data_IF_735931078760
#
_entry.id   IF_735931078760
#
_cell.length_a   1.000
_cell.length_b   1.000
_cell.length_c   1.000
_cell.angle_alpha   90.00
_cell.angle_beta   90.00
_cell.angle_gamma   90.00
#
_symmetry.space_group_name_H-M   'P 1'
#
loop_
_entity.id
_entity.type
_entity.pdbx_description
1 polymer ?
#
# COMPACT_ATOMS: atom_id res chain seq x y z
N UNK A 1 -3.20 13.99 -16.32
CA UNK A 1 -1.58 13.45 -16.78
C UNK A 1 -1.54 12.17 -17.45
N UNK A 2 -0.47 12.20 -17.70
CA UNK A 2 0.42 10.99 -18.79
C UNK A 2 0.99 9.82 -17.77
N UNK A 3 0.94 8.60 -17.93
CA UNK A 3 1.65 7.84 -17.27
C UNK A 3 2.62 7.51 -17.10
N UNK A 4 3.24 7.96 -18.67
CA UNK A 4 4.90 8.32 -18.90
C UNK A 4 5.46 9.08 -18.48
N UNK A 5 4.34 10.35 -17.80
CA UNK A 5 5.14 12.11 -17.05
C UNK A 5 5.35 11.49 -15.62
N UNK A 6 5.10 10.02 -14.99
CA UNK A 6 4.63 10.20 -13.55
C UNK A 6 5.31 9.00 -13.11
N UNK A 7 5.20 9.53 -11.87
CA UNK A 7 5.99 8.02 -10.95
C UNK A 7 4.71 7.41 -10.59
N UNK A 8 4.67 5.85 -10.89
CA UNK A 8 3.13 5.53 -10.37
C UNK A 8 4.01 4.46 -8.87
N UNK A 9 2.82 5.25 -7.54
CA UNK A 9 3.05 4.63 -6.40
C UNK A 9 2.18 3.61 -5.81
N UNK A 10 2.68 2.14 -5.68
CA UNK A 10 1.20 1.50 -5.02
C UNK A 10 1.64 1.95 -3.22
N UNK A 11 0.59 1.86 -2.97
CA UNK A 11 0.74 2.79 -1.22
C UNK A 11 -0.70 2.05 -0.64
N UNK A 12 -0.28 2.38 0.74
CA UNK A 12 -1.46 1.92 1.83
C UNK A 12 -0.97 1.66 2.71
N UNK A 13 -1.67 1.33 3.75
CA UNK A 13 -1.65 0.95 4.85
C UNK A 13 -0.75 -0.91 5.02
N UNK A 14 0.53 -1.16 5.69
CA UNK A 14 1.37 -2.24 5.83
C UNK A 14 0.21 -3.50 6.15
N UNK A 15 0.29 -4.22 5.15
CA UNK A 15 -0.91 -5.54 5.02
C UNK A 15 -2.54 -5.19 4.29
N UNK A 16 -2.11 -3.77 3.86
CA UNK A 16 -3.61 -3.63 2.66
C UNK A 16 -3.82 -4.44 1.31
N UNK A 17 -2.36 -5.07 0.84
CA UNK A 17 -2.04 -5.40 -0.32
C UNK A 17 -1.60 -5.24 -1.50
N UNK A 18 -0.98 -4.30 -1.26
CA UNK A 18 0.17 -3.37 -1.86
C UNK A 18 0.87 -4.43 -2.48
N UNK A 19 1.80 -5.08 -1.86
CA UNK A 19 2.54 -6.82 -2.30
C UNK A 19 1.93 -7.37 -3.83
N UNK A 20 0.34 -7.50 -3.08
CA UNK A 20 0.00 -8.29 -4.86
C UNK A 20 -0.54 -7.43 -5.86
N UNK A 21 -0.43 -6.08 -5.48
CA UNK A 21 -0.63 -4.83 -6.22
C UNK A 21 0.64 -4.94 -7.35
N UNK A 22 1.79 -4.84 -6.58
CA UNK A 22 3.43 -4.80 -7.22
C UNK A 22 3.76 -5.83 -8.23
N UNK A 23 3.04 -6.84 -7.37
CA UNK A 23 2.94 -8.38 -8.16
C UNK A 23 1.97 -8.41 -9.32
N UNK A 24 1.01 -7.78 -9.58
CA UNK A 24 0.01 -7.35 -10.66
C UNK A 24 0.77 -7.02 -11.64
N UNK A 25 1.25 -5.39 -11.17
CA UNK A 25 2.30 -4.51 -12.40
C UNK A 25 2.86 -4.90 -13.00
N UNK A 26 4.04 -5.76 -11.98
CA UNK A 26 4.84 -6.80 -12.72
C UNK A 26 5.07 -7.15 -13.46
N UNK A 27 3.63 -7.92 -13.10
CA UNK A 27 3.75 -9.25 -14.27
C UNK A 27 2.56 -9.01 -15.50
N UNK A 28 2.32 -7.89 -15.13
CA UNK A 28 1.67 -7.12 -16.31
C UNK A 28 2.63 -6.01 -17.29
N UNK A 29 3.50 -6.40 -16.43
CA UNK A 29 4.65 -6.00 -17.62
C UNK A 29 5.38 -4.73 -17.41
N UNK A 30 4.92 -4.04 -16.05
CA UNK A 30 5.10 -2.89 -15.88
C UNK A 30 6.73 -2.81 -15.03
N UNK A 31 7.32 -2.29 -14.93
CA UNK A 31 8.46 -1.76 -14.91
C UNK A 31 8.72 -1.34 -12.89
N UNK A 32 8.93 -2.05 -11.88
CA UNK A 32 8.96 -2.11 -10.74
C UNK A 32 10.32 -1.67 -10.14
N UNK A 33 10.24 -0.51 -9.40
CA UNK A 33 11.71 -0.18 -8.41
C UNK A 33 11.57 -0.50 -7.28
N UNK A 34 12.61 -1.71 -7.14
CA UNK A 34 13.13 -2.30 -6.27
C UNK A 34 14.60 -2.52 -5.70
N UNK A 35 14.96 -2.64 -4.58
CA UNK A 35 16.22 -2.88 -4.21
C UNK A 35 16.80 -4.41 -4.20
N UNK A 36 15.72 -4.99 -3.88
CA UNK A 36 16.25 -6.68 -3.65
C UNK A 36 17.28 -6.50 -2.36
N UNK A 37 17.20 -5.89 -1.59
CA UNK A 37 17.94 -6.20 -0.01
C UNK A 37 17.42 -7.38 0.55
N UNK A 38 16.14 -7.04 0.60
CA UNK A 38 15.39 -8.50 1.26
C UNK A 38 15.15 -9.24 0.52
N UNK A 39 16.08 -10.51 0.30
CA UNK A 39 15.87 -12.23 -0.14
C UNK A 39 14.44 -12.53 -0.08
N UNK A 40 13.93 -13.67 -0.92
CA UNK A 40 13.06 -14.37 -0.73
C UNK A 40 12.84 -14.89 0.85
N UNK A 41 12.06 -15.33 1.44
CA UNK A 41 11.97 -16.26 2.52
C UNK A 41 10.91 -17.62 2.31
N UNK A 42 10.64 -18.36 3.34
CA UNK A 42 9.55 -19.04 3.77
C UNK A 42 7.79 -18.32 4.16
N UNK A 43 8.30 -17.46 4.19
CA UNK A 43 6.96 -16.35 4.20
C UNK A 43 6.64 -15.95 2.89
N UNK A 44 7.73 -15.48 2.37
CA UNK A 44 7.12 -14.70 0.95
C UNK A 44 8.66 -15.62 -0.02
N UNK A 45 8.21 -16.47 -0.57
CA UNK A 45 9.61 -17.08 -2.10
C UNK A 45 9.44 -16.13 -2.72
N UNK A 46 8.77 -15.41 -3.26
CA UNK A 46 8.89 -14.37 -4.80
C UNK A 46 9.63 -12.91 -4.08
N UNK A 47 10.10 -13.24 -2.47
CA UNK A 47 10.96 -11.79 -2.55
C UNK A 47 10.25 -10.51 -2.73
N UNK A 48 10.52 -9.44 -2.04
CA UNK A 48 10.24 -8.67 -1.62
C UNK A 48 9.82 -7.14 -2.96
N UNK A 49 9.38 -6.08 -2.23
CA UNK A 49 9.19 -5.50 -3.56
C UNK A 49 9.25 -3.69 -2.68
N UNK A 50 10.48 -4.19 -1.92
CA UNK A 50 10.37 -3.22 -1.28
C UNK A 50 11.81 -2.15 -1.92
N UNK A 51 11.92 -0.95 -1.53
CA UNK A 51 12.86 -0.08 -2.11
C UNK A 51 13.18 1.41 -1.02
N UNK A 52 14.58 0.69 -0.40
CA UNK A 52 14.55 1.12 1.21
C UNK A 52 15.16 2.81 0.83
N UNK A 53 15.32 3.51 -0.15
CA UNK A 53 15.16 4.97 -0.49
C UNK A 53 14.36 5.48 -0.37
N UNK A 54 12.93 4.94 -0.15
CA UNK A 54 11.78 5.54 -0.15
C UNK A 54 11.69 5.81 1.29
N UNK A 55 12.21 5.36 2.49
CA UNK A 55 12.26 6.10 3.28
C UNK A 55 12.53 6.78 3.93
N UNK A 56 13.95 7.56 2.95
CA UNK A 56 15.02 8.38 3.22
C UNK A 56 13.96 9.96 2.19
N UNK A 57 12.64 9.74 1.70
CA UNK A 57 12.25 10.42 0.60
C UNK A 57 12.37 12.11 0.96
N UNK A 58 12.07 12.28 2.66
CA UNK A 58 12.52 13.41 3.06
C UNK A 58 13.92 13.75 3.17
N UNK A 59 14.85 13.13 3.26
CA UNK A 59 15.99 13.59 3.07
C UNK A 59 17.14 13.67 1.22
N UNK A 60 16.34 12.78 0.86
CA UNK A 60 16.75 12.38 -0.75
C UNK A 60 15.71 11.66 -1.70
N UNK A 61 15.93 13.10 -2.48
CA UNK A 61 14.54 12.98 -3.86
C UNK A 61 15.29 12.74 -4.99
N UNK A 62 16.65 12.36 -5.00
CA UNK A 62 17.28 12.03 -6.17
C UNK A 62 16.78 10.70 -6.94
N UNK A 63 16.26 9.74 -6.30
CA UNK A 63 15.80 8.50 -7.08
C UNK A 63 14.29 9.10 -7.84
N UNK A 64 13.85 10.27 -7.63
CA UNK A 64 12.84 10.25 -8.45
C UNK A 64 12.79 10.84 -9.77
N UNK A 65 14.70 10.91 -10.33
CA UNK A 65 14.42 11.21 -11.84
C UNK A 65 14.82 10.69 -12.50
N UNK A 66 14.29 10.62 -13.51
CA UNK A 66 13.94 8.68 -14.64
C UNK A 66 13.31 8.06 -14.03
N UNK A 67 12.62 8.43 -13.57
CA UNK A 67 11.68 6.98 -12.92
C UNK A 67 10.31 7.10 -13.41
N UNK A 68 9.70 8.07 -14.06
CA UNK A 68 8.53 8.39 -15.03
C UNK A 68 8.18 7.38 -15.62
N UNK A 69 6.86 6.62 -15.45
CA UNK A 69 6.50 5.44 -15.92
C UNK A 69 6.18 3.81 -14.91
N UNK A 70 7.75 3.81 -14.47
CA UNK A 70 8.01 3.39 -13.11
C UNK A 70 6.98 3.02 -12.28
N UNK A 71 7.17 1.52 -11.53
CA UNK A 71 6.31 1.82 -10.37
C UNK A 71 7.09 1.45 -8.89
N UNK A 72 6.69 2.21 -7.89
CA UNK A 72 7.27 1.53 -6.61
C UNK A 72 6.19 1.70 -5.52
N UNK A 73 6.30 0.87 -4.35
CA UNK A 73 5.70 1.07 -2.97
C UNK A 73 6.28 1.89 -2.39
N UNK A 74 5.34 2.21 -1.55
CA UNK A 74 5.77 3.16 -0.51
C UNK A 74 4.87 3.39 0.70
N UNK A 75 4.99 3.49 2.23
CA UNK A 75 3.99 3.30 2.70
C UNK A 75 3.32 4.75 2.66
N UNK A 76 1.97 4.78 3.05
CA UNK A 76 1.41 5.83 3.46
C UNK A 76 1.47 7.26 3.47
N UNK A 77 1.94 7.20 5.38
CA UNK A 77 2.84 8.71 5.66
C UNK A 77 3.94 8.82 4.67
N UNK A 78 4.81 8.14 3.99
CA UNK A 78 5.80 8.81 3.38
C UNK A 78 5.10 9.66 1.86
N UNK A 79 3.59 9.57 1.68
CA UNK A 79 3.36 10.38 0.73
C UNK A 79 3.33 11.81 1.03
N UNK A 80 3.27 12.32 2.58
CA UNK A 80 3.50 13.74 2.90
C UNK A 80 5.00 14.35 2.51
N UNK A 81 5.73 13.66 2.20
CA UNK A 81 7.01 13.96 2.21
C UNK A 81 7.29 13.94 0.41
N UNK A 82 6.70 13.65 -0.06
CA UNK A 82 6.70 13.76 -1.80
C UNK A 82 7.23 15.22 -1.97
N UNK A 83 7.83 15.42 -2.97
CA UNK A 83 7.87 17.03 -3.34
C UNK A 83 7.17 17.30 -4.49
N UNK A 84 6.18 18.78 -4.56
CA UNK A 84 5.09 18.85 -5.36
C UNK A 84 5.62 19.39 -6.65
N UNK A 85 7.08 19.58 -6.75
CA UNK A 85 7.33 19.81 -8.13
C UNK A 85 7.37 18.74 -9.65
N UNK A 86 7.17 17.78 -8.73
CA UNK A 86 6.84 16.40 -9.83
C UNK A 86 5.39 15.71 -9.35
N UNK A 87 5.02 15.05 -10.68
CA UNK A 87 3.80 14.31 -10.90
C UNK A 87 3.67 12.60 -10.47
N UNK A 88 2.40 12.52 -10.13
CA UNK A 88 1.88 11.10 -9.27
C UNK A 88 1.06 10.70 -9.29
N UNK A 89 0.89 9.25 -9.97
CA UNK A 89 -0.40 8.26 -9.88
C UNK A 89 -0.25 7.42 -9.04
N UNK A 90 -0.87 7.46 -7.48
CA UNK A 90 -1.20 6.85 -6.64
C UNK A 90 -2.34 5.38 -7.16
N UNK A 91 -2.08 3.93 -6.75
CA UNK A 91 -2.55 3.27 -6.82
C UNK A 91 -2.62 2.95 -4.94
N UNK A 92 -3.76 3.16 -4.86
CA UNK A 92 -4.07 3.63 -2.80
C UNK A 92 -4.95 2.23 -2.82
N UNK A 93 -3.91 1.32 -1.72
CA UNK A 93 -4.91 0.11 -1.59
C UNK A 93 -5.62 0.24 -0.67
N UNK A 94 -7.30 -0.20 -0.27
CA UNK A 94 -7.98 -0.11 0.76
C UNK A 94 -8.01 -1.72 1.07
N UNK A 95 -8.02 -1.88 2.71
CA UNK A 95 -8.82 -2.96 3.05
C UNK A 95 -9.51 -2.89 4.33
N UNK A 96 -10.21 -3.67 4.68
CA UNK A 96 -10.48 -4.08 6.14
C UNK A 96 -9.44 -3.99 7.29
N UNK A 97 -9.68 -3.05 8.15
CA UNK A 97 -8.66 -2.66 9.06
C UNK A 97 -8.65 -3.68 10.14
N UNK A 98 -9.71 -4.24 10.49
CA UNK A 98 -9.74 -5.50 11.18
C UNK A 98 -8.82 -6.45 10.41
N UNK A 99 -8.45 -6.95 9.58
CA UNK A 99 -8.24 -8.33 8.78
C UNK A 99 -6.72 -7.64 8.97
N UNK A 100 -6.61 -6.32 8.36
CA UNK A 100 -5.19 -5.85 8.43
C UNK A 100 -4.68 -5.90 9.80
N UNK A 101 -5.10 -5.66 11.07
CA UNK A 101 -4.26 -5.75 12.15
C UNK A 101 -4.14 -7.06 12.36
N UNK A 102 -5.37 -7.97 12.23
CA UNK A 102 -5.07 -9.90 12.74
C UNK A 102 -3.38 -10.34 11.43
N UNK A 103 -3.36 -9.43 10.44
CA UNK A 103 -2.50 -9.86 9.16
C UNK A 103 -1.07 -9.27 10.08
N UNK A 104 -1.21 -8.43 10.24
CA UNK A 104 0.39 -7.43 11.86
C UNK A 104 0.66 -8.63 12.37
N UNK A 105 -0.33 -8.93 13.48
CA UNK A 105 -0.12 -9.60 14.53
C UNK A 105 0.34 -11.04 14.08
N UNK A 106 -0.10 -12.10 13.64
CA UNK A 106 0.43 -12.98 12.90
C UNK A 106 1.67 -12.83 12.31
N UNK A 107 1.71 -12.32 11.62
CA UNK A 107 3.53 -11.83 10.98
C UNK A 107 4.16 -11.30 12.13
N UNK A 108 4.41 -10.56 13.37
CA UNK A 108 4.55 -10.61 13.98
C UNK A 108 4.93 -11.80 14.87
N UNK A 109 4.17 -12.52 15.15
CA UNK A 109 4.52 -14.06 15.91
C UNK A 109 5.15 -14.68 15.15
N UNK A 110 5.07 -14.97 13.71
CA UNK A 110 6.04 -15.62 13.09
C UNK A 110 7.71 -15.36 13.45
N UNK A 111 7.52 -13.56 13.41
CA UNK A 111 8.75 -13.52 13.67
C UNK A 111 9.46 -13.49 15.17
N UNK A 112 8.84 -13.71 16.27
CA UNK A 112 9.08 -14.09 17.46
C UNK A 112 9.33 -12.66 18.21
N UNK A 113 7.93 -12.08 17.52
CA UNK A 113 7.99 -10.72 18.36
C UNK A 113 7.07 -10.42 19.02
N UNK A 114 6.71 -9.75 20.37
CA UNK A 114 5.28 -9.72 20.55
C UNK A 114 4.79 -8.10 20.12
N UNK A 115 3.44 -8.57 20.41
CA UNK A 115 2.10 -7.78 19.57
C UNK A 115 2.13 -7.07 20.76
N UNK A 116 2.35 -5.88 21.19
CA UNK A 116 2.03 -5.08 22.69
C UNK A 116 1.23 -4.18 22.38
N UNK A 117 0.35 -4.40 21.49
CA UNK A 117 -0.26 -3.17 21.19
C UNK A 117 -2.09 -3.36 20.89
N UNK A 118 -2.46 -2.30 21.86
CA UNK A 118 -4.00 -2.81 21.38
C UNK A 118 -4.37 -2.14 20.44
N UNK A 119 -5.37 -3.48 19.84
CA UNK A 119 -5.69 -3.17 18.40
C UNK A 119 -7.19 -2.20 18.43
N UNK A 120 -7.75 -1.78 19.59
CA UNK A 120 -8.62 -0.90 19.68
C UNK A 120 -8.33 0.39 19.43
N UNK A 121 -6.77 1.07 20.00
CA UNK A 121 -6.29 2.31 19.95
C UNK A 121 -5.32 1.76 18.16
N UNK A 122 -4.91 0.93 17.71
CA UNK A 122 -4.16 1.19 16.39
C UNK A 122 -5.42 0.97 15.65
N UNK A 123 -6.40 0.46 15.61
CA UNK A 123 -7.74 0.71 14.82
C UNK A 123 -8.31 2.34 14.94
N UNK A 124 -8.52 3.14 15.82
CA UNK A 124 -8.88 4.17 15.73
C UNK A 124 -7.68 5.15 15.17
N UNK A 125 -6.08 5.11 15.59
CA UNK A 125 -5.04 5.35 14.96
C UNK A 125 -5.04 5.64 12.82
N UNK A 126 -5.04 4.31 13.04
CA UNK A 126 -5.35 4.06 11.76
C UNK A 126 -6.27 5.00 10.66
N UNK A 127 -7.94 4.24 11.40
CA UNK A 127 -8.84 5.21 10.90
C UNK A 127 -8.30 6.40 10.61
N UNK A 128 -7.93 7.36 11.90
CA UNK A 128 -8.22 8.55 11.48
C UNK A 128 -7.25 9.09 10.67
N UNK A 129 -5.66 8.51 10.19
CA UNK A 129 -4.43 8.72 9.49
C UNK A 129 -5.40 8.57 8.11
N UNK A 130 -6.20 7.37 8.01
CA UNK A 130 -6.86 6.84 6.40
C UNK A 130 -7.61 8.43 5.94
N UNK A 131 -7.97 8.77 6.89
CA UNK A 131 -9.24 10.03 6.98
C UNK A 131 -8.14 11.01 6.54
N UNK A 132 -7.34 11.84 7.25
CA UNK A 132 -6.44 12.76 7.15
C UNK A 132 -5.84 12.58 6.33
N UNK A 133 -5.45 11.63 5.35
CA UNK A 133 -4.04 11.60 4.35
C UNK A 133 -5.23 11.67 2.99
N UNK A 134 -6.50 11.12 3.02
CA UNK A 134 -6.81 11.21 1.83
C UNK A 134 -7.54 12.57 1.96
N UNK A 135 -8.08 13.01 2.69
CA UNK A 135 -8.57 14.58 2.65
C UNK A 135 -7.38 15.10 2.42
N UNK A 136 -6.13 14.92 2.52
CA UNK A 136 -4.68 15.80 2.08
C UNK A 136 -4.58 15.30 0.51
N UNK A 137 -4.87 14.40 0.19
CA UNK A 137 -4.65 14.13 -1.59
C UNK A 137 -5.96 14.64 -2.15
N UNK A 138 -6.68 14.62 -1.68
CA UNK A 138 -7.80 15.24 -2.32
C UNK A 138 -7.53 17.52 -3.03
N UNK A 139 -6.88 17.58 -2.08
CA UNK A 139 -6.51 18.78 -2.43
C UNK A 139 -4.73 19.12 -3.47
N UNK A 140 -4.48 18.06 -3.70
CA UNK A 140 -3.01 17.66 -4.60
C UNK A 140 -3.36 18.21 -5.46
N UNK A 141 -2.72 18.92 -6.47
CA UNK A 141 -3.02 19.42 -8.04
C UNK A 141 -1.87 18.73 -9.41
N UNK A 142 -0.55 18.09 -8.26
CA UNK A 142 0.55 17.24 -9.15
C UNK A 142 -0.08 15.20 -8.59
N UNK A 143 -1.05 14.92 -7.88
CA UNK A 143 -1.36 13.94 -7.73
C UNK A 143 -2.85 13.03 -8.05
N UNK A 144 -3.16 11.86 -8.97
CA UNK A 144 -4.01 11.36 -9.62
C UNK A 144 -3.92 10.37 -8.58
N UNK A 145 -5.18 10.19 -8.25
CA UNK A 145 -5.49 8.42 -7.09
C UNK A 145 -6.51 7.92 -7.29
N UNK A 146 -6.41 7.03 -7.44
CA UNK A 146 -7.19 5.63 -7.79
C UNK A 146 -6.80 4.34 -6.24
N UNK A 147 -8.36 4.74 -6.09
CA UNK A 147 -8.44 3.58 -4.67
C UNK A 147 -8.85 2.47 -4.97
N UNK A 148 -8.37 1.09 -4.36
CA UNK A 148 -8.50 0.17 -5.04
C UNK A 148 -9.07 -0.90 -3.43
N UNK A 149 -9.86 -1.25 -3.46
CA UNK A 149 -10.17 -1.94 -2.20
C UNK A 149 -9.75 -3.38 -2.11
N UNK A 150 -9.13 -3.93 -1.66
CA UNK A 150 -8.36 -5.52 -1.44
C UNK A 150 -9.36 -6.84 -1.95
N UNK A 151 -10.52 -6.11 -1.19
CA UNK A 151 -11.71 -7.40 -0.97
C UNK A 151 -12.67 -7.62 -2.21
N UNK A 152 -12.66 -6.64 -2.73
CA UNK A 152 -13.33 -6.03 -3.92
C UNK A 152 -12.26 -6.59 -5.34
N UNK A 153 -11.03 -6.33 -5.25
CA UNK A 153 -10.11 -6.92 -6.17
C UNK A 153 -10.21 -8.62 -5.88
N UNK A 154 -9.90 -9.14 -4.78
CA UNK A 154 -10.43 -10.60 -4.90
C UNK A 154 -11.77 -11.02 -5.42
N UNK A 155 -13.01 -10.22 -5.45
CA UNK A 155 -14.14 -10.90 -5.36
C UNK A 155 -14.63 -10.64 -6.59
N UNK A 156 -14.24 -9.15 -7.44
CA UNK A 156 -14.28 -9.13 -8.98
C UNK A 156 -13.21 -8.88 -9.62
N UNK A 157 -12.13 -10.09 -9.64
CA UNK A 157 -10.70 -9.03 -10.53
C UNK A 157 -10.80 -8.38 -11.86
N UNK A 158 -11.92 -9.14 -12.68
CA UNK A 158 -12.06 -8.55 -13.78
C UNK A 158 -12.41 -7.03 -13.97
N UNK A 159 -13.44 -6.87 -13.03
CA UNK A 159 -13.91 -6.05 -12.99
C UNK A 159 -13.12 -4.61 -12.69
N UNK A 160 -12.35 -4.32 -11.58
CA UNK A 160 -11.05 -4.24 -10.76
C UNK A 160 -10.15 -4.24 -11.77
N UNK A 161 -9.38 -5.03 -12.51
CA UNK A 161 -8.16 -5.13 -13.53
C UNK A 161 -8.53 -3.99 -14.56
N UNK A 162 -9.82 -3.82 -14.92
CA UNK A 162 -10.28 -3.00 -16.04
C UNK A 162 -10.22 -1.84 -15.60
N UNK A 163 -10.48 -1.23 -14.55
CA UNK A 163 -10.83 0.27 -13.61
C UNK A 163 -9.09 0.42 -13.91
N UNK A 164 -8.29 -0.56 -13.28
CA UNK A 164 -6.70 0.01 -13.00
C UNK A 164 -6.25 0.21 -14.23
N UNK A 165 -6.69 -0.40 -15.08
CA UNK A 165 -5.44 -0.59 -16.13
C UNK A 165 -5.95 0.33 -17.30
N UNK A 166 -7.44 1.28 -17.22
CA UNK A 166 -7.97 2.50 -17.17
C UNK A 166 -7.04 3.36 -17.03
N UNK A 167 -7.13 3.59 -15.53
CA UNK A 167 -6.05 5.24 -14.72
C UNK A 167 -4.36 4.41 -15.42
N UNK A 168 -3.85 3.36 -15.41
CA UNK A 168 -3.12 3.47 -16.36
C UNK A 168 -2.53 3.40 -17.92
N UNK A 169 -4.06 4.14 -18.51
CA UNK A 169 -3.62 4.23 -19.81
C UNK A 169 -3.41 3.18 -20.56
N UNK A 170 -4.01 2.15 -20.56
CA UNK A 170 -4.12 0.51 -20.91
C UNK A 170 -3.35 0.07 -21.21
N UNK A 171 -1.81 0.29 -20.58
CA UNK A 171 -0.71 -0.01 -20.95
C UNK A 171 -0.16 -1.43 -20.07
N UNK A 172 -0.68 -1.93 -18.99
CA UNK A 172 -0.64 -3.23 -18.09
C UNK A 172 -1.38 -4.42 -19.42
N UNK A 173 -0.95 -5.48 -19.55
CA UNK A 173 -1.22 -6.89 -19.71
C UNK A 173 -2.31 -7.23 -18.46
N UNK A 174 -3.84 -7.17 -18.65
CA UNK A 174 -4.67 -7.69 -17.89
C UNK A 174 -4.66 -9.17 -17.96
N UNK A 175 -4.79 -10.03 -19.12
CA UNK A 175 -4.51 -10.88 -18.57
C UNK A 175 -3.53 -11.80 -17.91
N UNK A 176 -2.31 -11.89 -17.91
CA UNK A 176 -1.37 -11.70 -17.03
C UNK A 176 -1.77 -11.30 -15.36
N UNK A 177 -2.16 -9.84 -15.74
CA UNK A 177 -2.53 -9.44 -13.92
C UNK A 177 -3.42 -10.14 -13.34
N UNK A 178 -4.52 -10.62 -14.29
CA UNK A 178 -5.83 -11.87 -13.47
C UNK A 178 -4.65 -12.90 -12.99
N UNK A 179 -4.38 -13.77 -13.14
CA UNK A 179 -3.53 -14.97 -13.09
C UNK A 179 -2.69 -14.84 -11.88
N UNK A 180 -2.61 -13.53 -11.01
CA UNK A 180 -1.70 -13.12 -9.90
C UNK A 180 -3.24 -13.60 -8.70
N UNK A 181 -4.11 -12.71 -8.81
CA UNK A 181 -5.06 -12.80 -7.79
C UNK A 181 -5.58 -14.15 -7.89
N UNK A 182 -5.65 -15.42 -8.72
CA UNK A 182 -5.95 -16.84 -8.69
C UNK A 182 -5.16 -17.30 -8.03
N UNK A 183 -3.76 -17.05 -7.94
CA UNK A 183 -2.96 -17.74 -7.18
C UNK A 183 -3.31 -17.57 -5.45
N UNK A 184 -3.63 -15.79 -5.15
CA UNK A 184 -3.94 -15.57 -4.07
C UNK A 184 -5.06 -15.88 -3.68
N UNK A 185 -6.03 -15.83 -4.23
CA UNK A 185 -7.37 -16.99 -3.88
C UNK A 185 -7.34 -18.11 -3.14
N UNK A 186 -6.35 -19.14 -4.03
CA UNK A 186 -6.47 -20.02 -3.68
C UNK A 186 -5.14 -20.27 -2.55
N UNK A 187 -4.14 -19.77 -2.02
CA UNK A 187 -3.40 -19.65 -0.80
C UNK A 187 -4.51 -19.21 0.44
N UNK A 188 -4.92 -17.99 0.24
CA UNK A 188 -6.09 -17.57 1.50
C UNK A 188 -7.65 -18.69 1.65
N UNK A 189 -7.99 -19.23 1.00
CA UNK A 189 -8.92 -20.63 0.79
C UNK A 189 -8.57 -21.23 2.20
N UNK A 190 -7.15 -21.59 2.63
CA UNK A 190 -6.89 -22.11 3.87
C UNK A 190 -7.10 -21.25 4.90
N UNK A 191 -7.63 -20.17 5.72
CA UNK A 191 -8.19 -19.53 6.43
C UNK A 191 -9.12 -18.25 6.26
N UNK A 192 -10.27 -18.38 7.26
CA UNK A 192 -11.37 -17.06 7.06
C UNK A 192 -12.38 -17.46 8.08
N UNK A 193 -12.93 -16.94 8.50
CA UNK A 193 -13.97 -15.93 9.44
C UNK A 193 -13.77 -14.79 10.15
N UNK A 194 -14.48 -13.63 9.79
CA UNK A 194 -14.73 -12.31 10.65
C UNK A 194 -16.11 -11.70 10.06
N UNK A 195 -16.57 -10.97 10.87
CA UNK A 195 -17.78 -9.81 10.56
C UNK A 195 -17.15 -9.10 11.30
N UNK A 196 -17.77 -8.10 10.58
CA UNK A 196 -17.70 -5.88 10.83
C UNK A 196 -19.22 -5.55 12.15
N UNK A 197 -18.30 -4.45 12.05
CA UNK A 197 -19.32 -3.56 12.73
C UNK A 197 -18.78 -1.63 12.50
N UNK A 198 -18.89 -0.79 12.94
CA UNK A 198 -19.20 0.33 12.09
C UNK A 198 -18.88 1.74 13.65
N UNK A 199 -18.03 2.72 13.17
CA UNK A 199 -18.42 4.87 13.48
C UNK A 199 -17.55 4.65 14.47
N UNK A 200 -17.44 6.31 14.71
CA UNK A 200 -17.88 7.64 14.80
C UNK A 200 -16.67 8.52 14.76
N UNK A 201 -16.44 9.91 14.27
CA UNK A 201 -15.12 10.60 14.54
C UNK A 201 -15.02 11.65 15.83
N UNK A 202 -14.18 11.78 16.06
CA UNK A 202 -13.89 13.34 16.28
C UNK A 202 -12.67 13.59 17.07
N UNK A 203 -12.23 15.18 16.61
CA UNK A 203 -11.01 16.56 17.40
C UNK A 203 -9.61 16.72 17.00
N UNK A 204 -9.02 17.09 16.33
CA UNK A 204 -7.84 17.97 16.05
C UNK A 204 -6.63 18.54 16.78
N UNK A 205 -6.56 18.22 18.12
CA UNK A 205 -5.05 18.69 18.42
C UNK A 205 -4.42 17.51 18.96
N UNK A 206 -4.85 16.09 18.94
CA UNK A 206 -4.23 14.57 19.04
C UNK A 206 -3.11 14.22 18.50
N UNK A 207 -3.59 15.07 16.56
CA UNK A 207 -2.89 14.58 15.34
C UNK A 207 -0.78 14.27 15.21
N UNK A 208 -0.11 15.16 15.85
CA UNK A 208 0.91 14.98 15.90
C UNK A 208 1.61 14.34 16.98
N UNK A 209 0.65 13.30 17.91
CA UNK A 209 1.19 12.03 18.84
C UNK A 209 0.75 10.92 17.91
N UNK A 210 -0.63 10.97 17.62
CA UNK A 210 -1.15 10.07 16.97
C UNK A 210 -0.03 9.33 15.75
N UNK A 211 0.51 10.52 14.73
CA UNK A 211 1.49 10.46 14.16
C UNK A 211 2.53 9.43 14.10
N UNK A 212 3.22 9.96 15.57
CA UNK A 212 4.42 9.49 15.93
C UNK A 212 4.08 7.93 16.68
N UNK A 213 3.24 7.63 17.18
CA UNK A 213 2.57 6.14 17.06
C UNK A 213 2.49 5.47 16.00
N UNK A 214 1.71 6.22 14.87
CA UNK A 214 1.38 5.24 13.85
C UNK A 214 3.26 5.13 12.66
N UNK A 215 4.36 6.17 13.42
CA UNK A 215 5.66 5.98 12.54
C UNK A 215 6.18 4.97 13.77
N UNK A 216 6.06 4.93 14.29
CA UNK A 216 6.50 3.52 15.56
C UNK A 216 6.28 2.45 15.07
N UNK A 217 4.65 1.97 15.03
CA UNK A 217 4.56 1.03 14.52
C UNK A 217 4.87 0.52 12.84
N UNK A 218 4.70 1.46 12.03
CA UNK A 218 5.69 1.42 10.80
C UNK A 218 7.07 1.23 10.55
N UNK A 219 7.72 1.46 11.63
CA UNK A 219 9.12 0.78 12.07
C UNK A 219 9.08 -0.41 12.74
N UNK A 220 8.06 -0.99 13.34
CA UNK A 220 8.31 -2.08 13.78
C UNK A 220 8.21 -3.11 12.90
N UNK A 221 7.30 -2.85 11.92
CA UNK A 221 7.26 -3.48 10.81
C UNK A 221 7.80 -3.70 9.68
N UNK A 222 8.82 -2.91 9.30
CA UNK A 222 9.92 -2.49 8.75
C UNK A 222 9.72 -1.34 7.72
N UNK A 223 8.57 -0.74 7.85
CA UNK A 223 8.18 -0.03 6.85
C UNK A 223 8.58 1.39 6.82
N UNK A 224 9.42 2.04 7.65
CA UNK A 224 10.41 3.28 8.28
C UNK A 224 11.68 2.69 8.46
#
# INVERSE_FOLDING_TARGET
>A
MRMSESLIIVTGLPRSGTSMMMKMLQTGGMEVLMDNIRKADEDNPEGYYEFERVKKIKEDTSWLDGVEGKVVKMASMLLYDLPSDKKYRLIFMKRNLEEILLSQRKMLQRKGAEDNIDDEEMRRLFSKHLEEIEAWLSGQQNVEVLYVDYNDMLRKPQENIRILNGFLDNIPDTDRMIKVVDNSLYRNRKSSGIKADEREPEDETESVKDDEKIKARLSELGYM
#
